data_IF_391280659755
#
_entry.id   IF_391280659755
#
_cell.length_a   1.000
_cell.length_b   1.000
_cell.length_c   1.000
_cell.angle_alpha   90.00
_cell.angle_beta   90.00
_cell.angle_gamma   90.00
#
_symmetry.space_group_name_H-M   'P 1'
#
loop_
_entity.id
_entity.type
_entity.pdbx_description
1 polymer ?
#
# COMPACT_ATOMS: atom_id res chain seq x y z
N UNK A 1 57.53 -7.93 20.49
CA UNK A 1 56.35 -9.28 19.61
C UNK A 1 55.73 -9.89 20.63
N UNK A 2 54.67 -10.32 20.43
CA UNK A 2 53.99 -11.38 21.35
C UNK A 2 52.81 -10.19 21.93
N UNK A 3 51.25 -10.33 21.44
CA UNK A 3 50.44 -10.51 21.64
C UNK A 3 49.16 -10.26 20.51
N UNK A 4 49.50 -11.37 20.13
CA UNK A 4 47.99 -11.80 18.83
C UNK A 4 47.32 -12.90 19.08
N UNK A 5 47.18 -13.35 20.11
CA UNK A 5 46.76 -14.35 20.84
C UNK A 5 45.76 -14.16 21.83
N UNK A 6 44.29 -14.23 21.29
CA UNK A 6 42.79 -14.78 21.81
C UNK A 6 41.69 -13.84 20.89
N UNK A 7 41.81 -13.37 20.25
CA UNK A 7 41.09 -12.49 19.59
C UNK A 7 39.86 -13.11 18.50
N UNK A 8 39.72 -14.67 18.48
CA UNK A 8 38.59 -15.24 17.39
C UNK A 8 37.69 -16.28 18.02
N UNK A 9 37.84 -16.14 19.45
CA UNK A 9 37.13 -17.52 20.16
C UNK A 9 36.14 -17.07 21.12
N UNK A 10 35.62 -15.79 21.06
CA UNK A 10 34.63 -15.47 21.78
C UNK A 10 32.97 -16.25 21.14
N UNK A 11 32.47 -17.50 21.69
CA UNK A 11 31.89 -18.04 21.27
C UNK A 11 29.71 -17.41 21.68
N UNK A 12 30.05 -16.54 21.96
CA UNK A 12 29.13 -15.99 23.27
C UNK A 12 27.89 -15.15 21.98
N UNK A 13 28.30 -14.72 21.30
CA UNK A 13 27.93 -14.13 19.81
C UNK A 13 26.09 -14.61 20.11
N UNK A 14 25.81 -15.64 19.66
CA UNK A 14 24.33 -15.90 19.70
C UNK A 14 23.91 -15.31 21.25
N UNK A 15 23.95 -15.68 22.40
CA UNK A 15 23.41 -15.66 23.51
C UNK A 15 23.54 -13.62 23.32
N UNK A 16 24.82 -13.30 23.09
CA UNK A 16 24.60 -12.00 23.05
C UNK A 16 23.63 -11.06 22.13
N UNK A 17 23.12 -11.64 20.94
CA UNK A 17 22.12 -11.14 20.29
C UNK A 17 20.67 -11.48 21.20
N UNK A 18 20.48 -12.42 21.44
CA UNK A 18 19.11 -12.79 22.56
C UNK A 18 18.87 -12.21 23.67
N UNK A 19 20.34 -11.67 24.17
CA UNK A 19 20.26 -10.97 25.54
C UNK A 19 19.77 -9.34 24.96
N UNK A 20 20.46 -8.79 23.62
CA UNK A 20 19.66 -7.32 23.62
C UNK A 20 18.39 -7.23 22.92
N UNK A 21 17.75 -8.47 22.72
CA UNK A 21 16.30 -7.94 21.80
C UNK A 21 15.46 -9.07 23.52
N UNK A 22 15.89 -9.25 24.51
CA UNK A 22 15.68 -9.53 26.06
C UNK A 22 14.74 -10.69 25.47
N UNK A 23 15.56 -11.96 24.59
CA UNK A 23 14.82 -12.66 24.40
C UNK A 23 15.94 -14.29 25.25
N UNK A 24 16.56 -13.47 25.77
CA UNK A 24 17.41 -14.08 26.64
C UNK A 24 16.68 -15.04 27.97
N UNK A 25 17.25 -16.29 28.50
CA UNK A 25 16.54 -16.79 29.64
C UNK A 25 17.14 -15.92 31.29
N UNK A 26 16.72 -15.97 32.13
CA UNK A 26 17.51 -15.44 33.14
C UNK A 26 18.62 -16.22 33.68
N UNK A 27 19.04 -17.39 33.29
CA UNK A 27 19.99 -17.92 33.66
C UNK A 27 20.88 -17.40 32.36
N UNK A 28 20.90 -17.25 31.15
CA UNK A 28 21.96 -17.24 29.95
C UNK A 28 22.21 -15.71 29.89
N UNK A 29 21.22 -14.48 30.76
CA UNK A 29 21.16 -13.27 30.96
C UNK A 29 22.50 -13.03 32.31
N UNK A 30 22.65 -13.60 33.36
CA UNK A 30 23.86 -13.67 34.23
C UNK A 30 24.83 -14.10 33.27
N UNK A 31 25.16 -15.13 32.05
CA UNK A 31 26.07 -15.90 31.97
C UNK A 31 27.06 -14.73 30.80
N UNK A 32 25.84 -13.98 30.21
CA UNK A 32 26.04 -13.02 29.34
C UNK A 32 26.87 -11.44 30.40
N UNK A 33 26.28 -11.05 31.44
CA UNK A 33 26.34 -10.09 32.46
C UNK A 33 27.89 -10.39 33.01
N UNK A 34 28.16 -12.00 33.44
CA UNK A 34 29.73 -12.13 33.78
C UNK A 34 30.79 -12.48 32.48
N UNK A 35 30.28 -12.28 31.75
CA UNK A 35 31.49 -12.73 30.29
C UNK A 35 31.70 -10.93 30.08
N UNK A 36 30.83 -10.37 30.10
CA UNK A 36 30.92 -8.37 29.88
C UNK A 36 31.90 -8.13 30.43
N UNK A 37 32.16 -8.52 31.66
CA UNK A 37 32.80 -8.09 33.05
C UNK A 37 34.22 -8.26 32.70
N UNK A 38 34.58 -9.74 32.11
CA UNK A 38 35.74 -10.64 31.52
C UNK A 38 36.00 -10.23 30.00
N UNK A 39 35.30 -10.00 29.27
CA UNK A 39 35.61 -10.13 27.92
C UNK A 39 35.16 -8.40 27.33
N UNK A 40 36.50 -7.46 26.96
CA UNK A 40 36.17 -6.15 26.46
C UNK A 40 35.74 -6.05 25.17
N UNK A 41 35.76 -7.18 24.34
CA UNK A 41 35.51 -7.05 22.73
C UNK A 41 34.03 -7.54 22.87
N UNK A 42 33.34 -7.92 23.37
CA UNK A 42 32.33 -8.59 23.61
C UNK A 42 31.40 -7.27 24.29
N UNK A 43 32.02 -7.11 25.05
CA UNK A 43 31.39 -5.13 25.71
C UNK A 43 31.31 -4.40 24.61
N UNK A 44 32.53 -4.05 23.58
CA UNK A 44 32.84 -3.31 22.70
C UNK A 44 31.64 -3.47 21.71
N UNK A 45 31.37 -4.75 21.47
CA UNK A 45 30.47 -5.02 20.55
C UNK A 45 28.81 -4.38 21.19
N UNK A 46 28.73 -5.07 22.27
CA UNK A 46 26.67 -4.41 23.04
C UNK A 46 26.59 -3.09 22.89
N UNK A 47 28.13 -2.42 23.41
CA UNK A 47 27.86 -1.12 23.45
C UNK A 47 27.44 -0.22 22.19
N UNK A 48 28.59 -1.03 21.00
CA UNK A 48 28.06 -0.41 19.80
C UNK A 48 26.74 -0.32 19.20
N UNK A 49 26.06 -1.39 19.51
CA UNK A 49 24.92 -2.24 18.93
C UNK A 49 23.80 -1.11 19.73
N UNK A 50 23.89 -1.16 20.90
CA UNK A 50 23.24 -0.20 21.80
C UNK A 50 23.04 1.25 21.29
N UNK A 51 24.21 1.94 20.60
CA UNK A 51 23.84 3.11 20.19
C UNK A 51 23.39 3.31 18.68
N UNK A 52 23.48 2.39 17.69
CA UNK A 52 22.70 2.10 16.59
C UNK A 52 20.91 1.90 17.07
N UNK A 53 20.99 1.70 18.06
CA UNK A 53 19.52 1.54 18.81
C UNK A 53 18.72 2.50 18.90
N UNK A 54 20.19 3.22 19.88
CA UNK A 54 19.27 4.64 20.71
C UNK A 54 19.40 5.57 19.07
N UNK A 55 20.28 5.50 18.13
CA UNK A 55 19.87 6.39 16.74
C UNK A 55 18.66 5.80 16.19
N UNK A 56 17.87 4.53 16.33
CA UNK A 56 16.98 4.33 15.29
C UNK A 56 15.75 4.44 16.34
N UNK A 57 15.61 4.29 17.84
CA UNK A 57 14.56 4.63 18.40
C UNK A 57 14.31 6.16 18.28
N UNK A 58 15.40 7.10 18.10
CA UNK A 58 15.40 8.83 17.42
C UNK A 58 14.54 8.66 16.60
N UNK A 59 14.47 8.08 15.41
CA UNK A 59 13.95 7.92 14.24
C UNK A 59 11.85 7.65 14.85
N UNK A 60 11.76 8.68 15.62
CA UNK A 60 10.18 8.12 15.85
C UNK A 60 9.80 8.93 14.36
N UNK A 61 8.73 7.84 14.42
CA UNK A 61 7.79 8.05 13.00
C UNK A 61 6.58 8.93 13.43
N UNK A 62 6.90 10.27 14.07
CA UNK A 62 6.37 11.61 14.90
C UNK A 62 4.98 11.59 13.41
N UNK A 63 5.44 11.49 12.36
CA UNK A 63 4.24 12.02 11.16
C UNK A 63 3.61 10.97 10.69
N UNK A 64 3.24 10.17 10.99
CA UNK A 64 2.47 9.03 10.61
C UNK A 64 1.07 9.50 10.87
N UNK A 65 0.18 9.98 10.25
CA UNK A 65 -0.84 10.23 10.71
C UNK A 65 -1.59 9.10 10.80
N UNK A 66 -1.83 8.55 12.56
CA UNK A 66 -2.50 7.57 12.44
C UNK A 66 -4.52 7.44 11.97
N UNK A 67 -4.10 6.62 10.67
CA UNK A 67 -5.11 6.02 10.17
C UNK A 67 -6.24 5.05 10.75
N UNK A 68 -6.92 5.99 11.37
CA UNK A 68 -7.90 5.46 12.25
C UNK A 68 -8.92 5.14 11.02
N UNK A 69 -8.96 4.04 10.52
CA UNK A 69 -9.56 3.22 9.51
C UNK A 69 -10.75 3.56 10.20
N UNK A 70 -11.47 4.18 10.63
CA UNK A 70 -12.92 3.79 11.16
C UNK A 70 -13.74 2.87 9.99
N UNK A 71 -13.53 1.81 9.94
CA UNK A 71 -13.93 0.55 9.74
C UNK A 71 -15.94 1.06 10.06
N UNK A 72 -16.69 1.66 8.87
CA UNK A 72 -18.18 2.28 8.85
C UNK A 72 -18.17 1.04 9.06
N UNK A 73 -19.01 1.40 10.21
CA UNK A 73 -19.83 0.54 10.75
C UNK A 73 -20.67 0.23 9.67
N UNK A 74 -21.06 -1.18 9.34
CA UNK A 74 -22.37 -1.17 7.99
C UNK A 74 -23.30 -0.03 8.43
N UNK A 75 -23.11 0.44 7.11
CA UNK A 75 -24.71 1.39 7.49
C UNK A 75 -25.62 0.44 7.00
N UNK A 76 -26.57 0.52 7.62
CA UNK A 76 -27.91 -0.31 8.34
C UNK A 76 -28.47 -0.34 6.48
N UNK A 77 -28.92 -1.33 5.79
CA UNK A 77 -29.56 -1.48 4.42
C UNK A 77 -30.51 -0.81 4.61
N UNK A 78 -31.46 -0.78 5.59
CA UNK A 78 -32.55 0.50 5.81
C UNK A 78 -32.52 1.39 5.82
N UNK A 79 -31.70 2.17 6.33
CA UNK A 79 -31.02 3.46 6.28
C UNK A 79 -30.96 3.77 4.87
N UNK A 80 -29.92 2.94 3.96
CA UNK A 80 -29.73 3.24 2.75
C UNK A 80 -31.07 3.73 1.65
N UNK A 81 -32.00 2.70 2.02
CA UNK A 81 -33.10 2.20 1.69
C UNK A 81 -34.00 3.40 1.77
N UNK A 82 -34.40 3.98 2.90
CA UNK A 82 -34.88 5.05 3.29
C UNK A 82 -34.73 6.52 2.43
N UNK A 83 -33.16 6.70 2.83
CA UNK A 83 -32.54 8.02 1.92
C UNK A 83 -33.01 7.52 0.54
N UNK A 84 -32.72 6.54 -0.17
CA UNK A 84 -32.92 6.00 -1.50
C UNK A 84 -34.13 6.84 -1.92
N UNK A 85 -34.99 6.10 -1.22
CA UNK A 85 -37.39 6.39 -0.91
C UNK A 85 -37.30 7.57 -0.57
N UNK A 86 -36.28 8.83 -0.07
CA UNK A 86 -36.65 10.29 0.14
C UNK A 86 -36.28 10.71 -1.15
N UNK A 87 -35.47 10.32 -2.29
CA UNK A 87 -34.63 11.26 -3.21
C UNK A 87 -35.27 10.64 -4.58
N UNK A 88 -36.47 9.78 -4.31
CA UNK A 88 -37.07 9.43 -5.70
C UNK A 88 -38.02 10.80 -6.03
N UNK A 89 -38.20 10.35 -7.25
CA UNK A 89 -39.10 11.29 -7.87
C UNK A 89 -40.97 10.94 -7.83
N UNK A 90 -42.02 11.72 -7.10
CA UNK A 90 -43.20 11.66 -6.64
C UNK A 90 -43.80 10.56 -8.20
N UNK A 91 -43.29 10.59 -9.19
CA UNK A 91 -44.08 9.68 -10.21
C UNK A 91 -43.43 8.16 -9.81
N UNK A 92 -42.22 8.03 -9.23
CA UNK A 92 -42.31 6.92 -8.73
C UNK A 92 -42.60 6.40 -7.54
N UNK A 93 -43.26 7.02 -6.46
CA UNK A 93 -43.25 6.81 -5.38
C UNK A 93 -45.47 6.80 -5.81
N UNK A 94 -45.68 7.24 -6.92
CA UNK A 94 -47.11 6.72 -7.60
C UNK A 94 -47.48 5.47 -7.91
N UNK A 95 -46.20 5.16 -8.77
CA UNK A 95 -45.99 3.85 -9.55
C UNK A 95 -46.01 2.56 -8.39
N UNK A 96 -45.39 2.74 -7.61
CA UNK A 96 -45.05 1.58 -6.44
C UNK A 96 -46.34 1.61 -5.56
N UNK A 97 -46.86 2.92 -5.13
CA UNK A 97 -48.28 2.40 -4.42
C UNK A 97 -49.57 1.50 -5.39
N UNK A 98 -49.67 2.22 -6.95
CA UNK A 98 -50.37 1.18 -7.38
C UNK A 98 -49.48 -0.10 -7.76
N UNK A 99 -48.44 -0.31 -7.93
CA UNK A 99 -48.12 -1.95 -7.74
C UNK A 99 -48.31 -2.62 -6.28
N UNK A 100 -48.02 -1.72 -5.22
CA UNK A 100 -48.21 -2.82 -3.96
C UNK A 100 -49.44 -2.85 -4.15
N UNK A 101 -50.91 -1.94 -4.58
CA UNK A 101 -52.22 -1.97 -4.27
C UNK A 101 -52.50 -3.35 -4.92
N UNK A 102 -51.62 -3.15 -6.84
CA UNK A 102 -52.70 -4.56 -7.65
C UNK A 102 -51.77 -5.84 -6.81
N UNK A 103 -50.65 -5.71 -6.06
CA UNK A 103 -50.21 -6.92 -5.62
C UNK A 103 -51.29 -7.62 -4.24
N UNK A 104 -52.04 -6.42 -3.36
CA UNK A 104 -52.76 -6.87 -2.45
C UNK A 104 -53.56 -7.36 -3.28
N UNK A 105 -54.48 -6.65 -4.20
CA UNK A 105 -55.82 -7.11 -4.81
C UNK A 105 -55.37 -8.22 -5.61
N UNK A 106 -54.06 -8.68 -5.90
CA UNK A 106 -54.04 -10.12 -6.72
C UNK A 106 -54.26 -11.38 -5.79
N UNK A 107 -53.27 -10.49 -4.33
CA UNK A 107 -53.38 -11.83 -3.14
C UNK A 107 -54.40 -11.98 -2.91
N UNK A 108 -55.68 -10.96 -3.00
CA UNK A 108 -57.01 -11.37 -2.33
C UNK A 108 -58.15 -11.79 -3.44
N UNK A 109 -57.55 -11.98 -4.86
CA UNK A 109 -58.05 -12.61 -5.56
C UNK A 109 -59.82 -11.99 -6.20
N UNK A 110 -59.40 -10.79 -6.14
CA UNK A 110 -60.46 -9.87 -6.67
C UNK A 110 -60.80 -9.56 -8.45
N UNK A 111 -61.70 -10.32 -8.68
CA UNK A 111 -61.64 -10.55 -10.14
C UNK A 111 -63.18 -9.43 -10.32
N UNK A 112 -62.42 -7.66 -10.77
CA UNK A 112 -63.57 -7.39 -11.60
C UNK A 112 -63.80 -6.96 -12.67
N UNK A 113 -64.40 -7.58 -13.19
CA UNK A 113 -65.10 -7.53 -14.34
C UNK A 113 -66.37 -6.47 -14.80
N UNK A 114 -65.55 -5.19 -15.55
CA UNK A 114 -66.41 -4.33 -16.04
C UNK A 114 -67.13 -4.52 -17.33
N UNK A 115 -68.86 -4.98 -17.50
CA UNK A 115 -69.44 -4.81 -18.43
C UNK A 115 -70.48 -3.53 -18.76
N UNK A 116 -70.72 -3.72 -19.73
CA UNK A 116 -72.12 -2.47 -20.25
C UNK A 116 -73.43 -3.26 -19.38
N UNK A 117 -74.02 -3.02 -17.62
CA UNK A 117 -74.74 -3.14 -17.39
C UNK A 117 -74.56 -3.57 -15.57
N UNK A 118 -73.37 -3.46 -15.28
CA UNK A 118 -73.33 -3.47 -13.65
C UNK A 118 -71.93 -3.33 -13.44
N UNK A 119 -71.40 -3.71 -11.73
CA UNK A 119 -70.76 -3.95 -11.13
C UNK A 119 -70.91 -5.79 -10.45
N UNK A 120 -70.16 -6.13 -11.18
CA UNK A 120 -70.15 -7.59 -10.65
C UNK A 120 -69.03 -8.22 -9.90
N UNK A 121 -68.52 -7.79 -8.20
CA UNK A 121 -67.93 -8.04 -8.02
C UNK A 121 -67.83 -9.70 -7.01
N UNK A 122 -67.07 -10.97 -7.82
CA UNK A 122 -67.07 -12.02 -7.34
C UNK A 122 -65.88 -12.24 -6.60
N UNK A 123 -66.03 -12.39 -5.27
CA UNK A 123 -65.23 -12.78 -4.25
C UNK A 123 -65.25 -14.24 -3.72
N UNK A 124 -64.34 -14.85 -4.68
CA UNK A 124 -64.18 -16.34 -4.61
C UNK A 124 -63.53 -16.73 -3.23
N UNK A 125 -64.53 -16.90 -2.40
CA UNK A 125 -63.99 -17.36 -0.86
C UNK A 125 -64.22 -19.06 -0.83
N UNK A 126 -64.80 -19.51 -1.70
CA UNK A 126 -65.15 -21.23 -1.74
C UNK A 126 -64.61 -21.81 -2.81
N UNK A 127 -63.80 -21.81 -3.18
CA UNK A 127 -62.87 -23.40 -3.32
C UNK A 127 -63.90 -24.84 -3.37
N UNK A 128 -64.94 -24.99 -3.46
CA UNK A 128 -65.80 -26.23 -3.66
C UNK A 128 -65.63 -26.77 -5.26
N UNK A 129 -65.35 -27.91 -5.32
CA UNK A 129 -65.78 -29.04 -6.24
C UNK A 129 -64.37 -28.88 -8.10
N UNK A 130 -63.92 -29.92 -7.53
CA UNK A 130 -63.67 -30.25 -9.06
C UNK A 130 -61.99 -30.92 -8.57
N UNK A 131 -62.70 -32.03 -8.07
CA UNK A 131 -61.34 -33.73 -7.96
C UNK A 131 -62.13 -34.78 -8.74
N UNK A 132 -62.20 -34.66 -10.02
CA UNK A 132 -62.23 -35.92 -11.32
C UNK A 132 -61.38 -35.26 -12.48
N UNK A 133 -60.34 -36.02 -12.52
CA UNK A 133 -59.72 -35.73 -14.10
C UNK A 133 -58.21 -35.32 -13.91
N UNK A 134 -57.66 -35.20 -12.67
CA UNK A 134 -55.94 -34.87 -13.13
C UNK A 134 -54.87 -35.98 -12.68
N UNK A 135 -55.62 -37.32 -13.25
CA UNK A 135 -54.18 -38.65 -13.29
C UNK A 135 -53.19 -38.30 -14.37
N UNK A 136 -53.98 -38.08 -15.62
CA UNK A 136 -52.96 -37.94 -17.09
C UNK A 136 -52.08 -36.71 -16.98
N UNK A 137 -52.72 -35.68 -16.54
CA UNK A 137 -52.25 -34.15 -16.69
C UNK A 137 -51.10 -33.75 -15.63
N UNK A 138 -51.43 -35.07 -14.51
CA UNK A 138 -49.94 -34.24 -13.13
C UNK A 138 -48.93 -35.05 -13.91
N UNK A 139 -48.71 -36.54 -14.87
CA UNK A 139 -47.28 -36.95 -14.98
C UNK A 139 -46.75 -35.51 -16.65
N UNK A 140 -47.97 -35.44 -17.49
CA UNK A 140 -47.10 -34.39 -18.36
C UNK A 140 -46.54 -32.88 -17.31
N UNK A 141 -47.55 -32.11 -16.80
CA UNK A 141 -46.71 -31.31 -15.64
C UNK A 141 -45.48 -30.90 -15.09
N UNK A 142 -45.38 -32.73 -14.49
CA UNK A 142 -44.15 -33.05 -13.87
C UNK A 142 -42.63 -33.31 -15.38
N UNK A 143 -42.87 -33.62 -16.13
CA UNK A 143 -42.33 -33.61 -17.12
C UNK A 143 -41.73 -31.81 -18.15
N UNK A 144 -42.64 -30.97 -17.97
CA UNK A 144 -42.64 -29.84 -18.59
C UNK A 144 -42.24 -29.27 -17.40
N UNK A 145 -42.03 -29.01 -15.95
CA UNK A 145 -41.57 -28.52 -14.86
C UNK A 145 -40.10 -28.95 -15.01
N UNK A 146 -39.66 -30.50 -15.47
CA UNK A 146 -38.36 -30.75 -15.12
C UNK A 146 -37.50 -30.31 -16.88
N UNK A 147 -38.49 -30.15 -17.81
CA UNK A 147 -37.74 -29.46 -19.16
C UNK A 147 -37.05 -27.94 -18.72
N UNK A 148 -37.80 -27.34 -17.87
CA UNK A 148 -37.91 -25.95 -17.27
C UNK A 148 -36.70 -25.95 -16.89
N UNK A 149 -37.04 -26.41 -16.06
CA UNK A 149 -35.47 -26.87 -14.87
C UNK A 149 -34.37 -26.60 -15.30
N UNK A 150 -34.08 -27.50 -16.17
CA UNK A 150 -33.10 -28.03 -16.97
C UNK A 150 -32.57 -27.22 -18.06
N UNK A 151 -33.33 -26.32 -18.78
CA UNK A 151 -33.36 -25.15 -19.47
C UNK A 151 -32.90 -23.80 -18.64
N UNK A 152 -33.65 -23.67 -17.59
CA UNK A 152 -32.68 -22.70 -16.17
C UNK A 152 -31.75 -22.73 -16.20
N UNK A 153 -31.32 -23.66 -15.52
CA UNK A 153 -29.98 -24.72 -15.73
C UNK A 153 -29.06 -23.88 -16.65
N UNK A 154 -28.96 -24.59 -18.03
CA UNK A 154 -28.32 -24.46 -18.68
C UNK A 154 -27.96 -22.77 -19.63
N UNK A 155 -28.83 -21.72 -18.99
CA UNK A 155 -29.25 -20.30 -19.09
C UNK A 155 -28.03 -19.86 -18.01
N UNK A 156 -28.22 -20.33 -17.12
CA UNK A 156 -27.49 -20.22 -15.52
C UNK A 156 -26.02 -20.41 -15.58
N UNK A 157 -25.97 -21.42 -16.44
CA UNK A 157 -24.37 -21.97 -16.56
C UNK A 157 -23.61 -21.09 -17.87
N UNK A 158 -24.72 -20.94 -18.51
CA UNK A 158 -24.16 -20.15 -19.87
C UNK A 158 -23.55 -19.00 -18.94
N UNK A 159 -24.51 -18.15 -18.60
CA UNK A 159 -24.20 -16.92 -18.03
C UNK A 159 -23.00 -16.95 -16.97
N UNK A 160 -22.65 -18.13 -16.32
CA UNK A 160 -21.69 -17.51 -15.82
C UNK A 160 -20.46 -18.15 -16.19
N UNK A 161 -20.66 -18.85 -17.63
CA UNK A 161 -19.74 -19.00 -18.93
C UNK A 161 -19.00 -17.50 -19.08
N UNK A 162 -20.02 -17.02 -19.33
CA UNK A 162 -19.96 -15.80 -19.93
C UNK A 162 -19.62 -14.31 -18.97
N UNK A 163 -19.98 -14.93 -17.69
CA UNK A 163 -19.49 -13.90 -16.58
C UNK A 163 -18.14 -13.73 -16.45
N UNK A 164 -17.39 -14.94 -16.28
CA UNK A 164 -15.97 -15.74 -15.97
C UNK A 164 -15.54 -15.13 -17.34
N UNK A 165 -15.60 -15.15 -18.61
CA UNK A 165 -14.83 -14.57 -19.88
C UNK A 165 -15.13 -12.86 -19.64
N UNK A 166 -15.75 -12.49 -19.33
CA UNK A 166 -15.79 -10.77 -19.09
C UNK A 166 -14.89 -10.68 -17.95
N UNK A 167 -14.65 -10.97 -16.43
CA UNK A 167 -14.16 -10.60 -15.73
C UNK A 167 -12.59 -11.20 -15.80
N UNK A 168 -12.33 -12.23 -16.79
CA UNK A 168 -10.78 -11.95 -17.04
C UNK A 168 -10.41 -11.24 -18.18
N UNK A 169 -11.35 -11.02 -19.31
CA UNK A 169 -10.98 -9.61 -19.96
C UNK A 169 -10.17 -8.77 -19.27
N UNK A 170 -11.08 -8.53 -18.22
CA UNK A 170 -11.06 -6.80 -17.81
C UNK A 170 -9.73 -6.89 -16.56
N UNK A 171 -9.77 -8.25 -15.87
CA UNK A 171 -8.11 -8.28 -14.93
C UNK A 171 -7.50 -8.56 -16.23
N UNK A 172 -7.36 -9.05 -17.10
CA UNK A 172 -5.89 -9.06 -17.80
C UNK A 172 -5.18 -7.65 -18.37
N UNK A 173 -6.57 -6.80 -19.02
CA UNK A 173 -6.62 -5.25 -18.99
C UNK A 173 -5.86 -4.58 -18.07
N UNK A 174 -6.95 -4.67 -16.80
CA UNK A 174 -6.22 -4.09 -15.89
C UNK A 174 -4.34 -4.00 -15.36
N UNK A 175 -3.95 -5.72 -16.04
CA UNK A 175 -2.59 -6.31 -15.83
C UNK A 175 -1.80 -5.13 -16.65
N UNK A 176 -2.32 -5.60 -17.91
CA UNK A 176 -1.27 -5.10 -19.05
C UNK A 176 -1.14 -3.27 -19.02
N UNK A 177 -1.87 -2.49 -18.18
CA UNK A 177 -2.29 -1.32 -17.57
C UNK A 177 -1.17 -1.03 -16.71
N UNK A 178 -1.00 -1.79 -16.00
CA UNK A 178 -0.48 -1.91 -14.78
C UNK A 178 1.13 -1.97 -15.28
N UNK A 179 0.99 -3.24 -15.96
CA UNK A 179 2.54 -2.97 -16.48
C UNK A 179 3.47 -2.26 -17.30
N UNK A 180 2.37 -1.09 -18.16
CA UNK A 180 2.39 0.07 -19.06
C UNK A 180 2.96 1.09 -17.96
N UNK A 181 2.59 0.71 -17.27
CA UNK A 181 2.30 2.23 -15.87
C UNK A 181 3.74 2.06 -15.26
N UNK A 182 4.23 0.72 -14.42
CA UNK A 182 5.73 0.49 -14.13
C UNK A 182 6.43 1.03 -14.98
N UNK A 183 6.64 -0.19 -16.04
CA UNK A 183 7.17 0.42 -17.36
C UNK A 183 7.71 2.11 -17.72
N UNK A 184 6.79 2.56 -17.83
CA UNK A 184 6.57 4.40 -17.86
C UNK A 184 7.38 5.11 -16.97
N UNK A 185 7.03 4.41 -15.49
CA UNK A 185 7.79 4.73 -14.07
C UNK A 185 9.01 4.74 -14.20
N UNK A 186 9.64 3.49 -14.64
CA UNK A 186 10.94 2.69 -14.55
C UNK A 186 11.85 3.16 -15.57
N UNK A 187 10.93 4.10 -16.59
CA UNK A 187 12.11 4.75 -18.09
C UNK A 187 12.32 6.10 -17.23
N UNK A 188 11.14 6.84 -16.76
CA UNK A 188 11.01 8.32 -16.27
C UNK A 188 12.34 8.39 -15.20
N UNK A 189 12.68 7.44 -14.41
CA UNK A 189 13.31 7.44 -12.90
C UNK A 189 14.45 6.94 -13.84
N UNK A 190 14.97 6.18 -14.54
CA UNK A 190 16.15 6.34 -15.06
C UNK A 190 16.61 7.40 -16.27
N UNK A 191 15.99 8.38 -16.49
CA UNK A 191 15.62 8.93 -16.88
C UNK A 191 16.54 10.14 -16.26
N UNK A 192 16.19 10.41 -15.09
CA UNK A 192 16.43 11.68 -14.19
C UNK A 192 17.80 10.60 -13.34
N UNK A 193 18.11 9.85 -13.54
CA UNK A 193 19.17 9.18 -12.39
C UNK A 193 20.62 9.29 -13.41
N UNK A 194 19.82 9.04 -14.73
CA UNK A 194 20.90 9.52 -15.74
C UNK A 194 21.58 11.08 -15.81
N UNK A 195 20.72 11.96 -15.84
CA UNK A 195 20.63 13.05 -15.80
C UNK A 195 21.62 13.84 -14.56
N UNK A 196 21.39 13.21 -13.30
CA UNK A 196 21.97 13.63 -12.01
C UNK A 196 23.33 12.72 -11.92
N UNK A 197 23.41 11.81 -12.82
CA UNK A 197 25.11 11.43 -12.97
C UNK A 197 25.91 12.24 -14.01
N UNK A 198 25.13 12.59 -14.77
CA UNK A 198 25.69 13.50 -15.91
C UNK A 198 26.09 14.86 -15.13
N UNK A 199 25.24 15.37 -14.25
CA UNK A 199 25.58 16.69 -13.77
C UNK A 199 26.95 15.87 -12.54
N UNK A 200 26.40 15.48 -11.82
CA UNK A 200 28.07 15.06 -11.06
C UNK A 200 29.07 14.78 -11.90
N UNK A 201 29.21 14.43 -13.03
CA UNK A 201 30.56 13.84 -14.03
C UNK A 201 30.76 15.47 -14.20
N UNK A 202 29.96 16.03 -14.93
CA UNK A 202 30.75 17.68 -14.95
C UNK A 202 30.66 18.16 -14.00
N UNK A 203 30.16 18.63 -12.67
CA UNK A 203 30.97 18.45 -11.54
C UNK A 203 32.70 18.45 -11.66
N UNK A 204 32.72 17.25 -11.62
CA UNK A 204 33.66 16.02 -11.27
C UNK A 204 35.33 17.04 -11.86
N UNK A 205 34.62 17.28 -13.77
CA UNK A 205 35.55 17.59 -14.35
C UNK A 205 35.76 19.24 -14.40
N UNK A 206 34.81 19.96 -14.17
CA UNK A 206 34.64 21.23 -13.40
C UNK A 206 36.07 21.20 -12.45
N UNK A 207 35.91 20.66 -11.13
CA UNK A 207 36.90 20.63 -10.36
C UNK A 207 38.22 19.69 -10.64
N UNK A 208 37.88 18.96 -11.49
CA UNK A 208 39.28 18.15 -11.71
C UNK A 208 40.31 19.39 -13.15
N UNK A 209 39.81 20.32 -13.54
CA UNK A 209 40.22 21.56 -14.32
C UNK A 209 40.59 22.92 -13.44
N UNK A 210 39.53 22.96 -12.22
CA UNK A 210 40.26 24.08 -11.32
C UNK A 210 41.69 23.81 -10.56
N UNK A 211 41.50 22.44 -10.23
CA UNK A 211 43.07 22.18 -9.47
C UNK A 211 44.27 21.86 -10.57
N UNK A 212 44.05 21.35 -11.49
CA UNK A 212 45.03 21.43 -12.69
C UNK A 212 45.20 23.13 -13.10
N UNK A 213 44.56 23.99 -12.44
CA UNK A 213 44.57 25.50 -12.92
C UNK A 213 45.43 25.94 -11.87
N UNK A 214 45.57 25.36 -10.55
CA UNK A 214 46.04 25.88 -9.55
C UNK A 214 47.11 25.30 -9.14
N UNK A 215 47.28 23.58 -9.88
CA UNK A 215 48.63 23.21 -9.97
C UNK A 215 49.91 23.69 -10.31
N UNK A 216 48.81 23.81 -12.00
CA UNK A 216 49.82 24.79 -13.06
C UNK A 216 50.43 26.06 -12.55
N UNK A 217 50.13 26.56 -11.07
CA UNK A 217 50.47 28.53 -10.75
C UNK A 217 51.09 27.90 -9.81
N UNK A 218 51.60 27.01 -8.84
CA UNK A 218 51.77 27.09 -7.39
C UNK A 218 53.18 26.38 -7.04
N UNK A 219 53.76 25.34 -7.35
CA UNK A 219 54.91 24.75 -6.98
C UNK A 219 55.90 25.63 -7.59
N UNK A 220 55.74 26.19 -8.90
CA UNK A 220 57.86 26.89 -9.08
C UNK A 220 57.72 28.09 -8.43
N UNK A 221 56.34 28.64 -8.55
CA UNK A 221 56.76 30.46 -7.73
C UNK A 221 56.65 30.35 -6.82
N UNK A 222 56.02 29.66 -5.32
CA UNK A 222 56.51 29.45 -4.01
C UNK A 222 57.73 28.83 -3.60
N UNK A 223 58.57 27.97 -4.31
CA UNK A 223 59.77 27.23 -4.40
C UNK A 223 60.78 27.97 -4.39
N UNK A 224 60.46 29.34 -5.89
CA UNK A 224 61.92 30.02 -5.96
C UNK A 224 61.78 31.51 -5.62
N UNK A 225 60.72 31.85 -4.94
CA UNK A 225 60.80 33.20 -4.53
C UNK A 225 60.97 33.73 -2.85
N UNK A 226 61.55 32.67 -2.12
CA UNK A 226 62.12 33.09 -0.89
C UNK A 226 63.49 32.69 -1.12
N UNK A 227 64.54 32.75 -2.07
CA UNK A 227 65.47 32.53 -2.80
C UNK A 227 66.04 34.27 -2.84
N UNK A 228 65.41 35.18 -3.06
CA UNK A 228 65.85 36.74 -3.65
C UNK A 228 65.71 37.74 -2.80
N UNK A 229 65.43 37.23 -1.41
CA UNK A 229 64.66 38.23 -0.47
C UNK A 229 65.49 38.97 0.13
N UNK A 230 67.25 38.52 0.47
CA UNK A 230 67.81 38.89 1.54
C UNK A 230 69.40 39.58 1.37
N UNK A 231 69.41 40.54 0.56
CA UNK A 231 70.70 41.22 0.13
C UNK A 231 70.44 43.23 0.53
N UNK A 232 69.66 43.24 1.01
CA UNK A 232 69.86 44.95 1.00
C UNK A 232 69.51 45.15 2.24
N UNK A 233 69.80 45.01 3.66
CA UNK A 233 70.06 45.97 4.89
C UNK A 233 71.24 46.07 5.61
N UNK A 234 72.17 46.72 5.18
CA UNK A 234 73.42 46.96 5.42
C UNK A 234 74.32 48.26 4.87
N UNK A 235 73.63 49.45 5.17
CA UNK A 235 74.36 50.74 5.10
C UNK A 235 73.14 51.84 5.74
N UNK A 236 73.83 52.38 6.49
CA UNK A 236 73.10 54.14 6.92
C UNK A 236 73.19 53.87 8.48
N UNK A 237 74.77 53.94 9.38
CA UNK A 237 74.36 54.83 10.28
C UNK A 237 75.13 56.21 9.92
N UNK A 238 74.74 56.58 10.78
CA UNK A 238 75.32 58.03 11.49
C UNK A 238 74.77 59.71 11.19
N UNK A 239 74.64 60.21 11.34
CA UNK A 239 74.73 61.31 12.24
C UNK A 239 73.99 62.71 11.79
N UNK A 240 73.82 63.77 12.88
CA UNK A 240 73.72 64.98 12.99
C UNK A 240 72.55 65.66 12.76
N UNK A 241 72.00 66.19 14.13
CA UNK A 241 72.16 67.77 14.50
C UNK A 241 71.55 68.59 14.35
N UNK A 242 70.76 69.44 15.05
CA UNK A 242 70.84 71.16 15.08
C UNK A 242 68.80 71.31 14.91
N UNK A 243 68.88 71.75 15.74
CA UNK A 243 67.82 73.24 16.34
C UNK A 243 66.48 73.00 16.56
#
# INVERSE_FOLDING_TARGET
MTDTSNNSQCNMREMLVSYLYDEATPEETRRVESHLTECAQCNDEITAFGRVRDMLQQWELSDLPVVRIAVQQKRSAIEVMKELIGVMPVWVKALTAVAAAMLILSVLGTEVSFGNGGFNLKTSLFRSGGAVGASGARLQTRAEEALDRAEVRNIVNQMIADSERQHQTEFNGQLVKLQSELNGLHSSDLGKLSARLQEQRDRLRALERDVDRRDGLDLTDILFSDSRGNKTAAVGSESGAEQ
#
